data_IF_064990495646
#
_entry.id   IF_064990495646
#
_cell.length_a   1.000
_cell.length_b   1.000
_cell.length_c   1.000
_cell.angle_alpha   90.00
_cell.angle_beta   90.00
_cell.angle_gamma   90.00
#
_symmetry.space_group_name_H-M   'P 1'
#
loop_
_entity.id
_entity.type
_entity.pdbx_description
1 polymer ?
#
# COMPACT_ATOMS: atom_id res chain seq x y z
N UNK A 1 58.69 21.47 -58.72
CA UNK A 1 56.86 21.97 -58.67
C UNK A 1 56.15 21.00 -57.80
N UNK A 2 55.95 21.18 -56.56
CA UNK A 2 55.62 20.62 -55.46
C UNK A 2 53.58 20.64 -55.41
N UNK A 3 53.54 19.48 -55.35
CA UNK A 3 51.54 19.48 -55.48
C UNK A 3 51.41 19.28 -53.93
N UNK A 4 50.85 19.76 -52.83
CA UNK A 4 50.54 19.69 -51.84
C UNK A 4 49.41 19.20 -51.58
N UNK A 5 49.17 17.75 -50.98
CA UNK A 5 47.50 17.11 -50.96
C UNK A 5 47.10 17.44 -49.72
N UNK A 6 46.53 18.20 -48.81
CA UNK A 6 45.48 18.49 -48.10
C UNK A 6 44.71 17.50 -47.99
N UNK A 7 44.98 16.16 -46.76
CA UNK A 7 44.10 15.56 -46.55
C UNK A 7 43.19 16.10 -45.23
N UNK A 8 41.71 16.57 -45.33
CA UNK A 8 41.01 16.91 -44.30
C UNK A 8 40.36 15.50 -43.84
N UNK A 9 40.79 15.12 -42.68
CA UNK A 9 40.49 14.25 -41.63
C UNK A 9 38.88 14.82 -41.13
N UNK A 10 37.81 14.05 -42.03
CA UNK A 10 36.84 14.17 -40.91
C UNK A 10 36.33 13.48 -39.70
N UNK A 11 36.26 13.92 -38.67
CA UNK A 11 35.67 13.88 -37.29
C UNK A 11 34.25 13.76 -37.69
N UNK A 12 33.68 12.83 -37.82
CA UNK A 12 32.47 12.25 -37.69
C UNK A 12 32.50 11.84 -35.78
N UNK A 13 31.86 12.41 -35.51
CA UNK A 13 31.67 12.49 -34.26
C UNK A 13 30.79 11.14 -33.77
N UNK A 14 30.68 10.34 -33.42
CA UNK A 14 29.91 9.18 -33.16
C UNK A 14 28.70 9.78 -31.72
N UNK A 15 27.91 10.27 -32.19
CA UNK A 15 26.81 10.51 -30.87
C UNK A 15 26.09 9.32 -30.72
N UNK A 16 27.05 8.49 -30.27
CA UNK A 16 26.40 6.71 -29.63
C UNK A 16 25.46 7.81 -28.55
N UNK A 17 23.59 7.06 -28.79
CA UNK A 17 22.79 7.64 -27.56
C UNK A 17 23.47 6.86 -26.10
N UNK A 18 23.49 8.03 -25.22
CA UNK A 18 23.73 7.43 -24.14
C UNK A 18 22.89 6.90 -23.24
N UNK A 19 22.77 5.69 -23.75
CA UNK A 19 22.08 4.33 -23.08
C UNK A 19 21.85 4.63 -21.50
N UNK A 20 21.13 5.28 -21.29
CA UNK A 20 20.57 5.82 -19.46
C UNK A 20 20.72 4.27 -19.19
N UNK A 21 21.86 4.25 -18.00
CA UNK A 21 21.71 3.25 -17.20
C UNK A 21 20.65 2.98 -16.42
N UNK A 22 20.72 1.54 -16.53
CA UNK A 22 19.41 0.92 -16.04
C UNK A 22 19.44 0.73 -14.64
N UNK A 23 18.66 1.39 -13.97
CA UNK A 23 18.92 1.14 -12.40
C UNK A 23 17.85 -0.26 -11.63
N UNK A 24 18.42 -0.86 -11.05
CA UNK A 24 18.09 -1.90 -10.15
C UNK A 24 17.45 -1.29 -8.76
N UNK A 25 16.12 -1.00 -8.28
CA UNK A 25 15.63 -1.07 -7.73
C UNK A 25 14.30 -1.51 -6.80
N UNK A 26 14.71 -1.84 -5.48
CA UNK A 26 14.10 -2.97 -4.52
C UNK A 26 13.19 -2.45 -4.18
N UNK A 27 12.27 -3.45 -4.00
CA UNK A 27 10.64 -2.91 -3.71
C UNK A 27 10.13 -4.04 -3.07
N UNK A 28 9.21 -3.41 -1.44
CA UNK A 28 8.49 -4.71 -0.91
C UNK A 28 7.41 -4.25 -0.84
N UNK A 29 5.90 -4.74 -0.95
CA UNK A 29 4.53 -4.44 -0.90
C UNK A 29 3.92 -5.91 -0.50
N UNK A 30 2.94 -5.34 0.06
CA UNK A 30 1.69 -5.91 1.04
C UNK A 30 0.87 -6.58 -0.71
N UNK A 31 0.75 -7.66 -0.36
CA UNK A 31 -0.50 -8.48 -1.00
C UNK A 31 -1.86 -7.53 -1.39
N UNK A 32 -2.62 -6.69 -1.94
CA UNK A 32 -3.70 -5.91 -2.11
C UNK A 32 -3.76 -5.70 -3.43
N UNK A 33 -5.08 -5.50 -4.01
CA UNK A 33 -5.44 -4.34 -5.17
C UNK A 33 -5.12 -2.92 -4.74
N UNK A 34 -5.31 -2.29 -3.56
CA UNK A 34 -4.78 -1.15 -2.82
C UNK A 34 -3.05 -1.01 -3.74
N UNK A 35 -2.28 -1.47 -3.96
CA UNK A 35 -1.68 -1.66 -5.02
C UNK A 35 -1.64 -1.48 -6.79
N UNK A 36 -2.89 -1.34 -7.20
CA UNK A 36 -3.15 -1.60 -8.52
C UNK A 36 -2.59 -0.29 -9.18
N UNK A 37 -1.77 0.52 -8.85
CA UNK A 37 -0.93 1.79 -9.36
C UNK A 37 0.54 0.88 -10.21
N UNK A 38 0.78 0.29 -9.06
CA UNK A 38 1.92 -0.16 -8.62
C UNK A 38 1.76 -1.45 -10.20
N UNK A 39 0.80 -2.47 -9.94
CA UNK A 39 0.94 -3.54 -10.56
C UNK A 39 0.84 -3.05 -12.30
N UNK A 40 -0.42 -1.88 -12.53
CA UNK A 40 -0.70 -1.33 -13.70
C UNK A 40 0.81 -0.89 -14.63
N UNK A 41 1.80 0.26 -13.49
CA UNK A 41 2.96 0.48 -14.16
C UNK A 41 3.97 -0.89 -14.89
N UNK A 42 3.80 -1.85 -13.61
CA UNK A 42 4.74 -3.20 -14.02
C UNK A 42 4.04 -3.79 -15.40
N UNK A 43 3.01 -3.94 -15.43
CA UNK A 43 2.19 -4.48 -16.76
C UNK A 43 2.78 -3.82 -17.53
N UNK A 44 2.24 -2.25 -18.04
CA UNK A 44 2.47 -1.62 -18.88
C UNK A 44 3.85 -1.23 -19.05
N UNK A 45 4.88 -2.07 -18.74
CA UNK A 45 6.24 -1.49 -18.57
C UNK A 45 6.80 0.02 -18.72
N UNK A 46 6.22 0.93 -17.72
CA UNK A 46 6.46 2.21 -17.01
C UNK A 46 7.70 2.28 -16.58
N UNK A 47 8.14 1.26 -15.62
CA UNK A 47 9.32 1.26 -15.06
C UNK A 47 10.06 1.00 -15.89
N UNK A 48 10.27 -0.01 -16.55
CA UNK A 48 11.35 0.09 -17.90
C UNK A 48 11.48 1.05 -18.56
N UNK A 49 10.83 1.84 -18.87
CA UNK A 49 10.38 3.81 -19.63
C UNK A 49 11.16 4.66 -18.87
N UNK A 50 11.11 3.99 -17.57
CA UNK A 50 11.56 5.41 -16.42
C UNK A 50 13.30 4.52 -16.79
N UNK A 51 13.75 3.58 -17.09
CA UNK A 51 15.36 2.70 -16.78
C UNK A 51 15.11 2.20 -15.74
N UNK A 52 14.38 1.88 -15.17
CA UNK A 52 14.07 1.55 -13.60
C UNK A 52 14.12 -0.47 -14.15
N UNK A 53 15.15 -1.09 -13.62
CA UNK A 53 14.49 -2.46 -13.04
C UNK A 53 14.10 -2.91 -11.93
N UNK A 54 13.13 -3.56 -11.99
CA UNK A 54 12.39 -3.49 -10.44
C UNK A 54 12.86 -4.90 -9.91
N UNK A 55 13.51 -5.22 -8.86
CA UNK A 55 13.55 -6.27 -7.54
C UNK A 55 12.48 -5.94 -6.72
N UNK A 56 11.36 -6.77 -6.91
CA UNK A 56 9.92 -6.72 -6.09
C UNK A 56 9.98 -8.13 -5.61
N UNK A 57 9.03 -7.98 -4.11
CA UNK A 57 9.05 -8.92 -3.05
C UNK A 57 7.65 -8.68 -2.60
N UNK A 58 6.93 -9.88 -1.93
CA UNK A 58 5.96 -9.30 -0.91
C UNK A 58 6.56 -9.74 0.60
N UNK A 59 6.02 -9.01 1.47
CA UNK A 59 5.89 -8.72 3.04
C UNK A 59 4.95 -8.91 3.14
N UNK A 60 4.41 -9.82 4.47
CA UNK A 60 3.16 -10.27 5.67
C UNK A 60 2.39 -8.44 5.65
N UNK A 61 3.68 -7.86 6.40
CA UNK A 61 3.00 -6.59 6.39
C UNK A 61 4.08 -5.26 6.26
N UNK A 62 3.74 -3.93 6.14
CA UNK A 62 4.31 -2.96 5.59
C UNK A 62 5.44 -2.79 7.18
N UNK A 63 5.25 -3.16 8.40
CA UNK A 63 6.30 -3.09 9.26
C UNK A 63 7.47 -3.85 8.94
N UNK A 64 7.35 -5.16 8.14
CA UNK A 64 8.60 -5.61 7.39
C UNK A 64 9.82 -4.81 7.01
N UNK A 65 9.26 -4.00 6.18
CA UNK A 65 9.88 -2.83 5.26
C UNK A 65 10.84 -2.23 5.93
N UNK A 66 11.00 -1.28 7.49
CA UNK A 66 11.04 -0.54 7.70
C UNK A 66 13.19 -0.49 8.34
N UNK A 67 13.24 -2.06 8.96
CA UNK A 67 14.53 -1.49 8.83
C UNK A 67 15.38 -2.11 8.05
N UNK A 68 15.14 -2.84 6.95
CA UNK A 68 15.53 -2.53 5.56
C UNK A 68 15.84 -1.42 4.91
N UNK A 69 14.53 -0.69 4.80
CA UNK A 69 14.43 0.91 4.15
C UNK A 69 15.64 1.82 4.71
N UNK A 70 15.76 1.69 6.70
CA UNK A 70 16.49 2.31 7.44
C UNK A 70 17.92 2.33 7.08
N UNK A 71 18.31 0.72 6.76
CA UNK A 71 19.68 0.58 6.63
C UNK A 71 20.08 0.36 5.96
N UNK A 72 19.38 1.25 4.49
CA UNK A 72 19.20 1.18 2.85
C UNK A 72 19.59 0.13 2.26
N UNK A 73 18.81 -1.21 2.59
CA UNK A 73 18.74 -2.23 1.68
C UNK A 73 17.75 -2.59 0.90
N UNK A 74 16.71 -1.83 1.47
CA UNK A 74 15.39 -1.90 0.83
C UNK A 74 15.30 -0.02 0.26
N UNK A 75 14.93 0.27 -1.26
CA UNK A 75 15.16 1.78 -1.48
C UNK A 75 13.53 1.70 -1.77
N UNK A 76 12.40 0.88 -1.35
CA UNK A 76 11.20 1.56 -1.85
C UNK A 76 10.28 0.46 -1.06
N UNK A 77 9.30 0.94 -0.04
CA UNK A 77 8.22 0.11 1.05
C UNK A 77 6.90 0.89 0.38
N UNK A 78 6.05 -0.41 -0.14
CA UNK A 78 4.51 -0.03 0.06
C UNK A 78 3.96 -1.00 0.64
N UNK A 79 2.69 -0.59 1.65
CA UNK A 79 1.76 -0.64 2.71
C UNK A 79 1.43 0.41 3.49
N UNK A 80 0.61 -0.15 4.36
CA UNK A 80 0.34 0.69 5.91
C UNK A 80 1.64 1.96 6.74
N UNK A 81 1.04 3.27 7.00
CA UNK A 81 1.87 3.80 7.89
C UNK A 81 1.93 3.02 9.24
N UNK A 82 2.45 2.50 10.06
CA UNK A 82 2.67 1.67 11.10
C UNK A 82 3.54 2.36 12.12
N UNK A 83 2.64 1.82 12.91
CA UNK A 83 3.30 2.10 14.59
C UNK A 83 5.18 2.31 14.63
N UNK A 84 5.44 1.00 13.46
CA UNK A 84 6.81 1.01 13.49
C UNK A 84 7.74 2.08 12.56
N UNK A 85 6.75 2.26 11.78
CA UNK A 85 7.57 4.01 10.72
C UNK A 85 7.17 4.80 11.33
N UNK A 86 6.32 5.17 12.67
CA UNK A 86 6.69 6.78 12.97
C UNK A 86 7.62 6.32 14.34
N UNK A 87 7.96 5.58 14.88
CA UNK A 87 8.88 5.49 15.76
C UNK A 87 10.31 5.05 14.93
N UNK A 88 10.22 4.63 14.15
CA UNK A 88 11.85 4.99 13.28
C UNK A 88 12.05 6.06 13.01
N UNK A 89 10.82 7.31 12.31
CA UNK A 89 10.53 7.84 11.71
C UNK A 89 11.18 9.18 13.09
N UNK A 90 10.15 9.51 14.12
CA UNK A 90 10.86 9.82 15.41
C UNK A 90 12.52 9.53 15.90
N UNK A 91 12.65 8.24 15.06
CA UNK A 91 14.39 8.37 15.77
C UNK A 91 15.40 9.17 15.01
N UNK A 92 14.63 9.49 14.04
CA UNK A 92 15.52 10.08 12.97
C UNK A 92 16.06 9.53 12.01
N UNK A 93 15.26 7.77 11.99
CA UNK A 93 15.45 7.18 10.33
C UNK A 93 15.13 8.37 9.19
N UNK A 94 15.87 8.32 8.16
CA UNK A 94 15.54 9.47 7.04
C UNK A 94 14.28 8.65 5.90
N UNK A 95 13.63 8.26 6.77
CA UNK A 95 12.54 7.77 5.71
C UNK A 95 11.31 8.70 5.50
N UNK A 96 11.12 8.66 3.86
CA UNK A 96 9.79 9.44 3.67
C UNK A 96 9.05 8.67 2.95
N UNK A 97 7.78 9.28 3.15
CA UNK A 97 6.39 9.30 2.91
C UNK A 97 6.16 10.51 1.46
N UNK A 98 6.25 9.70 0.44
CA UNK A 98 6.09 10.56 -0.94
C UNK A 98 4.94 10.23 -1.49
N UNK A 99 3.77 9.11 -1.63
CA UNK A 99 2.75 9.07 -2.25
C UNK A 99 1.80 8.64 -1.63
N UNK A 100 0.52 8.42 -1.94
CA UNK A 100 -0.58 8.02 -1.20
C UNK A 100 -1.16 7.29 -2.43
N UNK A 101 -1.74 5.73 -2.05
CA UNK A 101 -2.30 4.80 -3.04
C UNK A 101 -3.89 4.59 -1.96
N UNK A 102 -3.91 3.49 -1.95
CA UNK A 102 -5.21 2.86 -1.58
C UNK A 102 -5.77 3.61 -0.47
N UNK A 103 -7.21 4.47 -1.37
CA UNK A 103 -8.13 5.07 -0.06
C UNK A 103 -9.46 4.48 -0.22
N UNK A 104 -9.68 4.28 1.58
CA UNK A 104 -11.08 3.29 1.51
C UNK A 104 -12.63 4.06 0.89
N UNK A 105 -13.41 3.73 -0.04
CA UNK A 105 -14.38 3.66 -0.24
C UNK A 105 -15.60 3.85 0.81
N UNK A 106 -16.80 4.37 0.03
CA UNK A 106 -18.38 3.92 1.08
C UNK A 106 -18.24 2.45 1.26
N UNK A 107 -17.81 1.88 0.67
CA UNK A 107 -17.77 0.36 1.28
C UNK A 107 -15.88 0.17 1.50
N UNK A 108 -15.63 -0.28 2.74
CA UNK A 108 -13.84 -0.45 2.22
C UNK A 108 -13.41 -2.02 1.67
N UNK A 109 -12.66 -1.82 1.34
CA UNK A 109 -11.97 -2.74 0.45
C UNK A 109 -10.74 -3.53 0.66
N UNK A 110 -10.50 -2.76 2.34
CA UNK A 110 -9.84 -3.96 3.50
C UNK A 110 -11.09 -3.87 4.16
N UNK A 111 -11.62 -5.05 3.95
CA UNK A 111 -12.99 -5.44 4.47
C UNK A 111 -13.28 -6.07 5.84
N UNK A 112 -14.13 -5.46 6.73
CA UNK A 112 -14.20 -6.39 8.37
C UNK A 112 -15.11 -7.87 7.75
N UNK A 113 -15.11 -8.74 8.11
CA UNK A 113 -15.27 -9.73 7.86
C UNK A 113 -15.70 -10.72 9.40
N UNK A 114 -17.07 -11.60 8.88
CA UNK A 114 -18.02 -12.03 10.14
C UNK A 114 -17.40 -13.60 9.87
N UNK A 115 -17.17 -14.88 10.49
CA UNK A 115 -17.09 -16.31 9.84
C UNK A 115 -18.50 -16.62 9.40
N UNK A 116 -18.56 -16.92 8.22
CA UNK A 116 -19.80 -17.71 8.03
C UNK A 116 -20.67 -17.85 8.42
N UNK A 117 -20.58 -19.14 9.47
CA UNK A 117 -21.57 -19.75 10.42
C UNK A 117 -21.71 -19.30 11.27
N UNK A 118 -21.38 -17.76 11.83
CA UNK A 118 -21.66 -17.17 12.91
C UNK A 118 -22.51 -16.21 12.15
N UNK A 119 -22.69 -15.47 11.02
CA UNK A 119 -23.26 -14.65 10.23
C UNK A 119 -24.68 -15.23 10.12
N UNK A 120 -24.46 -16.65 9.18
CA UNK A 120 -25.74 -17.18 9.06
C UNK A 120 -26.91 -18.05 10.36
N UNK A 121 -26.16 -17.88 11.12
CA UNK A 121 -26.66 -18.10 12.74
C UNK A 121 -27.06 -16.84 13.69
N UNK A 122 -26.46 -16.05 13.36
CA UNK A 122 -27.33 -14.48 13.51
C UNK A 122 -26.89 -13.98 14.96
N UNK A 123 -25.89 -15.05 15.19
CA UNK A 123 -24.78 -15.13 16.36
C UNK A 123 -23.89 -13.57 16.59
N UNK A 124 -23.33 -13.14 15.10
CA UNK A 124 -22.39 -11.84 14.84
C UNK A 124 -23.08 -11.27 13.95
N UNK A 125 -23.70 -10.27 14.07
CA UNK A 125 -24.03 -9.42 13.29
C UNK A 125 -23.31 -8.08 12.52
N UNK A 126 -22.53 -7.59 13.48
CA UNK A 126 -21.45 -5.88 14.19
C UNK A 126 -20.13 -5.97 14.97
N UNK A 127 -19.46 -5.32 14.87
CA UNK A 127 -18.65 -5.13 15.96
C UNK A 127 -18.75 -5.29 17.08
N UNK A 128 -20.07 -4.85 17.12
CA UNK A 128 -21.32 -4.47 18.81
C UNK A 128 -20.69 -5.88 19.49
N UNK A 129 -20.85 -6.75 18.73
CA UNK A 129 -21.05 -8.61 19.35
C UNK A 129 -19.78 -9.05 19.17
N UNK A 130 -18.42 -8.17 19.23
CA UNK A 130 -17.33 -8.96 19.03
C UNK A 130 -16.47 -8.87 20.69
N UNK A 131 -17.27 -8.60 21.88
CA UNK A 131 -17.08 -9.17 22.97
C UNK A 131 -17.28 -10.55 23.49
N UNK A 132 -16.24 -10.95 23.78
CA UNK A 132 -16.28 -12.65 23.83
C UNK A 132 -15.65 -13.87 22.31
N UNK A 133 -15.53 -13.16 21.51
CA UNK A 133 -15.42 -13.71 20.12
C UNK A 133 -14.11 -13.14 19.79
N UNK A 134 -13.24 -14.10 19.15
CA UNK A 134 -11.62 -14.05 18.79
C UNK A 134 -11.75 -13.43 17.35
N UNK A 135 -10.90 -12.17 17.63
CA UNK A 135 -11.10 -11.19 16.27
C UNK A 135 -9.85 -10.86 15.92
N UNK A 136 -9.73 -10.87 14.33
CA UNK A 136 -7.97 -11.18 13.91
C UNK A 136 -7.81 -9.60 13.49
N UNK A 137 -6.42 -9.02 13.89
CA UNK A 137 -5.85 -8.23 12.98
C UNK A 137 -4.53 -8.55 12.44
N UNK A 138 -4.12 -7.65 11.41
CA UNK A 138 -2.78 -8.37 10.38
C UNK A 138 -1.71 -8.21 11.45
N UNK A 139 -1.51 -7.06 11.71
CA UNK A 139 -0.07 -6.79 12.96
C UNK A 139 -0.53 -5.45 13.88
N UNK A 140 -0.27 -5.31 14.68
CA UNK A 140 0.22 -4.76 15.91
C UNK A 140 0.51 -3.33 15.09
N UNK A 141 0.01 -2.03 15.50
CA UNK A 141 0.02 -1.17 15.21
C UNK A 141 0.27 -0.72 13.32
N UNK A 142 -1.11 -1.69 12.44
CA UNK A 142 -1.21 -1.56 11.31
C UNK A 142 -2.97 -0.95 11.03
N UNK A 143 -3.02 -1.01 9.85
CA UNK A 143 -4.19 -0.30 9.66
C UNK A 143 -5.97 -1.42 10.07
N UNK A 144 -5.57 -2.78 10.01
CA UNK A 144 -6.76 -2.95 10.59
C UNK A 144 -6.88 -2.86 12.47
N UNK A 145 -5.81 -2.56 13.24
CA UNK A 145 -6.02 -2.62 14.43
C UNK A 145 -6.90 -0.78 14.61
N UNK A 146 -6.37 0.06 13.74
CA UNK A 146 -7.09 1.48 13.47
C UNK A 146 -8.23 1.09 13.61
N UNK A 147 -9.19 0.24 12.36
CA UNK A 147 -9.75 0.08 11.96
C UNK A 147 -11.11 -0.69 13.23
N UNK A 148 -10.20 -1.60 13.96
CA UNK A 148 -10.96 -2.60 14.93
C UNK A 148 -11.27 -0.80 16.54
N UNK A 149 -10.41 -0.57 16.22
CA UNK A 149 -10.06 0.66 17.49
C UNK A 149 -11.40 1.59 16.74
N UNK A 150 -11.50 1.78 15.24
CA UNK A 150 -12.87 3.10 14.96
C UNK A 150 -13.95 2.33 15.39
N UNK A 151 -14.10 0.98 15.37
CA UNK A 151 -14.95 0.27 15.27
C UNK A 151 -15.61 0.27 16.85
N UNK A 152 -14.86 -0.10 17.67
CA UNK A 152 -14.98 -0.17 18.82
C UNK A 152 -15.56 1.45 19.91
N UNK A 153 -15.07 2.38 19.25
CA UNK A 153 -15.19 3.63 19.27
C UNK A 153 -17.19 3.64 18.92
N UNK A 154 -16.96 3.54 17.65
CA UNK A 154 -18.89 3.37 16.93
C UNK A 154 -19.65 2.94 18.42
N UNK A 155 -19.18 1.76 18.83
CA UNK A 155 -19.77 0.89 19.66
C UNK A 155 -19.67 1.27 21.25
N UNK A 156 -18.77 2.58 21.65
CA UNK A 156 -18.45 2.65 23.33
C UNK A 156 -18.04 1.61 23.99
N UNK A 157 -16.83 0.76 23.20
CA UNK A 157 -16.02 -0.61 23.62
C UNK A 157 -14.80 0.01 23.96
N UNK A 158 -14.51 -0.65 24.67
CA UNK A 158 -13.80 -0.53 25.64
C UNK A 158 -12.62 -1.60 24.57
N UNK A 159 -11.31 -1.29 23.59
CA UNK A 159 -10.50 -2.08 22.88
C UNK A 159 -9.97 -3.04 23.79
N UNK A 160 -9.36 -2.93 24.86
CA UNK A 160 -8.99 -3.61 25.44
C UNK A 160 -10.05 -5.00 25.86
N UNK A 161 -10.65 -4.73 26.10
CA UNK A 161 -11.70 -5.76 26.38
C UNK A 161 -11.48 -7.06 25.17
N UNK A 162 -11.42 -6.14 23.94
CA UNK A 162 -11.76 -7.20 22.91
C UNK A 162 -10.43 -8.35 23.04
N UNK A 163 -10.84 -9.84 22.60
CA UNK A 163 -9.98 -11.01 22.75
C UNK A 163 -9.36 -10.93 21.27
N UNK A 164 -8.55 -9.80 20.89
CA UNK A 164 -8.06 -10.00 20.04
C UNK A 164 -6.34 -10.65 19.44
N UNK A 165 -6.39 -11.32 17.95
CA UNK A 165 -5.21 -12.32 17.98
C UNK A 165 -4.47 -11.43 16.75
N UNK A 166 -3.49 -11.63 16.35
CA UNK A 166 -2.29 -11.68 15.54
C UNK A 166 -2.12 -12.44 14.23
N UNK A 167 -2.66 -12.26 13.25
CA UNK A 167 -2.60 -13.13 11.95
C UNK A 167 -2.37 -12.32 10.78
N UNK A 168 -1.46 -12.94 9.68
CA UNK A 168 -1.16 -12.33 8.70
C UNK A 168 -2.50 -12.83 7.83
N UNK A 169 -2.62 -11.45 6.70
CA UNK A 169 -4.42 -11.96 5.84
C UNK A 169 -4.35 -13.38 5.48
N UNK A 170 -3.28 -14.08 4.96
CA UNK A 170 -3.42 -15.27 4.37
C UNK A 170 -3.61 -16.45 5.35
N UNK A 171 -3.36 -16.01 6.96
CA UNK A 171 -3.57 -16.65 7.83
C UNK A 171 -4.78 -16.37 8.17
N UNK A 172 -5.32 -15.29 8.19
CA UNK A 172 -6.61 -15.32 8.59
C UNK A 172 -7.38 -16.11 7.92
N UNK A 173 -7.35 -15.89 6.42
CA UNK A 173 -8.20 -16.55 5.49
C UNK A 173 -8.38 -18.13 5.92
N UNK A 174 -7.09 -18.65 6.12
CA UNK A 174 -7.00 -20.23 6.80
C UNK A 174 -8.01 -20.33 7.91
N UNK A 175 -7.65 -19.39 8.84
CA UNK A 175 -8.21 -19.27 10.17
C UNK A 175 -9.88 -19.34 10.37
N UNK A 176 -10.51 -18.40 9.28
CA UNK A 176 -12.10 -18.46 8.90
C UNK A 176 -12.76 -19.94 8.26
N UNK A 177 -11.84 -20.37 7.31
CA UNK A 177 -12.20 -21.71 6.79
C UNK A 177 -12.67 -22.90 8.48
N UNK A 178 -11.17 -22.91 8.95
CA UNK A 178 -11.24 -23.66 10.30
C UNK A 178 -11.87 -23.37 11.63
N UNK A 179 -12.61 -22.32 11.61
CA UNK A 179 -13.03 -22.09 13.38
C UNK A 179 -12.10 -21.39 13.84
N UNK A 180 -11.24 -21.00 13.77
CA UNK A 180 -10.12 -20.59 14.46
C UNK A 180 -9.90 -19.14 14.86
N UNK A 181 -10.52 -18.11 14.16
CA UNK A 181 -11.38 -16.78 14.43
C UNK A 181 -13.29 -16.27 14.19
N UNK A 182 -13.52 -15.65 14.46
CA UNK A 182 -14.72 -15.49 14.60
C UNK A 182 -15.01 -13.97 13.67
N UNK A 183 -14.00 -13.38 13.58
CA UNK A 183 -14.25 -11.87 12.83
C UNK A 183 -12.51 -11.57 12.32
N UNK A 184 -12.68 -10.85 11.36
CA UNK A 184 -10.85 -9.97 11.04
C UNK A 184 -11.15 -9.22 10.10
N UNK A 185 -10.36 -8.74 9.80
CA UNK A 185 -10.29 -7.59 8.27
C UNK A 185 -9.02 -8.42 7.26
N UNK A 186 -9.45 -8.91 5.72
CA UNK A 186 -9.01 -8.94 4.65
C UNK A 186 -9.20 -7.93 3.84
N UNK A 187 -7.92 -7.35 3.15
CA UNK A 187 -7.96 -6.53 2.17
C UNK A 187 -8.78 -7.12 0.74
N UNK A 188 -9.07 -6.75 -0.25
CA UNK A 188 -9.30 -7.27 -1.35
C UNK A 188 -8.10 -7.61 -2.09
N UNK A 189 -7.98 -8.39 -3.25
CA UNK A 189 -8.85 -9.14 -3.34
C UNK A 189 -9.43 -10.58 -3.16
N UNK A 190 -8.58 -10.64 -1.78
CA UNK A 190 -8.98 -11.74 -0.47
C UNK A 190 -10.27 -12.17 0.40
N UNK A 191 -10.68 -10.48 0.57
CA UNK A 191 -12.13 -10.58 1.09
C UNK A 191 -13.06 -11.06 0.03
N UNK A 192 -13.13 -10.85 -1.01
CA UNK A 192 -13.69 -11.84 -1.93
C UNK A 192 -13.84 -13.08 -2.46
N UNK A 193 -12.40 -13.36 -2.43
CA UNK A 193 -12.25 -14.79 -2.14
C UNK A 193 -13.22 -15.21 -0.75
N UNK A 194 -12.96 -14.62 0.61
CA UNK A 194 -13.55 -15.23 1.32
C UNK A 194 -14.68 -15.34 1.32
N UNK A 195 -15.75 -14.39 0.74
CA UNK A 195 -17.04 -14.63 0.56
C UNK A 195 -17.96 -15.86 -0.43
N UNK A 196 -16.87 -15.59 -1.84
CA UNK A 196 -17.34 -16.28 -2.71
C UNK A 196 -16.88 -17.82 -2.43
N UNK A 197 -15.96 -18.01 -1.55
CA UNK A 197 -16.01 -19.56 -0.92
C UNK A 197 -16.37 -19.87 0.26
N UNK A 198 -17.46 -18.98 0.48
CA UNK A 198 -18.42 -19.13 1.75
C UNK A 198 -17.83 -19.39 3.35
N UNK A 199 -16.34 -18.74 3.26
CA UNK A 199 -15.69 -18.90 4.49
C UNK A 199 -15.82 -17.60 5.63
N UNK A 200 -16.29 -16.66 4.82
CA UNK A 200 -16.93 -15.39 5.47
C UNK A 200 -17.86 -14.59 4.82
N UNK A 201 -18.27 -13.62 5.86
CA UNK A 201 -19.30 -12.56 5.51
C UNK A 201 -19.17 -11.49 5.66
N UNK A 202 -19.22 -10.95 4.97
CA UNK A 202 -19.40 -8.99 5.04
C UNK A 202 -19.89 -8.51 6.23
N UNK A 203 -19.26 -7.84 6.95
CA UNK A 203 -19.95 -7.13 8.21
C UNK A 203 -20.73 -5.71 7.75
N UNK A 204 -21.74 -5.91 7.38
CA UNK A 204 -22.26 -4.53 6.37
C UNK A 204 -22.50 -3.40 7.35
N UNK A 205 -22.83 -3.97 8.73
CA UNK A 205 -22.98 -2.94 9.37
C UNK A 205 -21.90 -1.51 9.93
N UNK A 206 -20.65 -2.69 9.91
CA UNK A 206 -19.48 -1.39 10.03
C UNK A 206 -18.42 -1.40 8.62
N UNK A 207 -19.00 -1.78 7.50
CA UNK A 207 -18.39 -1.72 5.97
C UNK A 207 -17.56 -0.79 5.54
N UNK A 208 -18.43 0.77 6.41
CA UNK A 208 -18.04 1.96 5.88
C UNK A 208 -17.27 2.62 7.11
N UNK A 209 -16.72 1.97 8.18
CA UNK A 209 -16.20 3.18 8.96
C UNK A 209 -15.60 3.63 8.96
N UNK A 210 -14.50 3.11 8.18
CA UNK A 210 -13.13 3.32 7.73
C UNK A 210 -13.60 4.77 6.36
N UNK A 211 -14.37 4.94 5.75
CA UNK A 211 -14.42 5.72 4.68
C UNK A 211 -13.52 6.67 4.60
N UNK A 212 -13.05 6.73 3.46
CA UNK A 212 -12.05 8.06 3.15
C UNK A 212 -10.90 7.86 3.80
N UNK A 213 -10.22 6.80 4.54
CA UNK A 213 -9.03 6.73 5.23
C UNK A 213 -8.61 6.26 4.14
N UNK A 214 -7.06 6.81 3.89
CA UNK A 214 -5.82 6.52 3.26
C UNK A 214 -5.17 5.05 4.12
N UNK A 215 -4.80 4.20 3.15
CA UNK A 215 -4.38 2.50 3.55
C UNK A 215 -2.75 1.88 3.47
N UNK A 216 -2.13 2.98 2.24
CA UNK A 216 -1.87 2.74 1.30
C UNK A 216 -0.67 3.71 1.29
N UNK A 217 0.23 3.48 1.46
CA UNK A 217 1.50 5.11 1.07
C UNK A 217 3.01 4.30 0.52
N UNK A 218 3.86 4.65 -0.04
CA UNK A 218 5.09 4.70 -0.37
C UNK A 218 5.94 5.43 -0.15
N UNK A 219 6.99 4.63 0.74
CA UNK A 219 7.82 4.95 1.39
C UNK A 219 9.07 4.71 0.36
N UNK A 220 9.34 5.72 0.60
CA UNK A 220 11.31 5.70 0.24
C UNK A 220 12.28 5.91 1.20
N UNK A 221 13.08 4.87 1.17
CA UNK A 221 14.49 4.90 1.84
C UNK A 221 15.54 5.80 1.93
N UNK A 222 15.84 6.47 2.53
CA UNK A 222 16.91 7.19 2.96
C UNK A 222 18.08 7.49 2.09
N UNK A 223 18.73 6.03 1.45
CA UNK A 223 19.76 5.85 0.51
C UNK A 223 19.39 6.57 -0.90
N UNK A 224 17.75 5.34 -1.32
CA UNK A 224 17.28 5.73 -2.73
C UNK A 224 16.79 7.26 -3.16
N UNK A 225 16.67 7.86 -1.97
CA UNK A 225 16.67 9.22 -3.19
C UNK A 225 17.73 10.07 -2.91
N UNK A 226 18.61 9.90 -2.51
CA UNK A 226 20.11 10.39 -2.50
C UNK A 226 20.72 10.12 -3.53
N UNK A 227 21.19 8.35 -3.43
CA UNK A 227 22.03 8.06 -4.59
C UNK A 227 21.07 7.95 -5.92
N UNK A 228 19.91 7.91 -5.78
CA UNK A 228 19.34 7.95 -7.16
C UNK A 228 18.39 8.23 -7.39
N UNK A 229 18.74 9.58 -7.48
CA UNK A 229 17.55 10.42 -7.71
C UNK A 229 16.76 10.76 -8.63
N UNK A 230 17.25 10.51 -9.60
CA UNK A 230 16.42 9.91 -11.36
C UNK A 230 15.69 8.94 -11.21
N UNK A 231 16.36 7.50 -10.57
CA UNK A 231 15.24 6.62 -10.39
C UNK A 231 14.29 7.09 -9.15
N UNK A 232 14.62 7.75 -8.68
CA UNK A 232 13.80 7.73 -7.62
C UNK A 232 11.75 8.85 -8.10
N UNK A 233 12.55 9.64 -8.99
CA UNK A 233 11.47 10.57 -9.41
C UNK A 233 10.85 9.74 -10.82
N UNK A 234 11.63 8.97 -11.42
CA UNK A 234 11.21 7.86 -12.30
C UNK A 234 10.27 7.21 -11.97
N UNK A 235 10.42 6.70 -10.50
CA UNK A 235 9.57 5.33 -10.34
C UNK A 235 8.08 6.21 -9.66
N UNK A 236 8.30 7.56 -9.39
CA UNK A 236 6.84 8.27 -9.02
C UNK A 236 6.20 8.55 -10.22
N UNK A 237 7.08 9.28 -11.33
CA UNK A 237 6.32 9.07 -12.87
C UNK A 237 5.39 7.59 -13.12
N UNK A 238 6.29 6.82 -13.10
CA UNK A 238 5.86 5.47 -13.18
C UNK A 238 4.45 4.80 -12.78
N UNK A 239 4.79 4.86 -11.53
CA UNK A 239 3.21 5.24 -10.35
C UNK A 239 2.36 6.20 -10.74
N UNK A 240 2.28 7.28 -10.68
CA UNK A 240 0.83 8.21 -11.31
C UNK A 240 0.58 7.83 -12.57
N UNK A 241 1.30 7.22 -13.67
CA UNK A 241 0.85 7.03 -14.89
C UNK A 241 -0.16 5.59 -14.59
N UNK A 242 0.10 4.71 -13.81
CA UNK A 242 -0.36 3.86 -14.04
C UNK A 242 -1.68 3.67 -12.49
N UNK A 243 -1.98 4.77 -12.00
CA UNK A 243 -2.47 5.50 -11.00
C UNK A 243 -3.75 6.37 -12.29
N UNK A 244 -3.45 6.95 -12.74
CA UNK A 244 -4.32 7.64 -14.17
C UNK A 244 -4.79 6.62 -14.88
N UNK A 245 -4.23 5.56 -15.31
CA UNK A 245 -4.81 4.32 -16.24
C UNK A 245 -6.10 4.09 -15.11
N UNK A 246 -6.06 3.85 -13.67
CA UNK A 246 -6.90 3.42 -13.24
C UNK A 246 -8.10 4.09 -13.38
N UNK A 247 -9.66 4.44 -14.07
CA UNK A 247 -10.47 5.47 -14.25
C UNK A 247 -11.50 4.40 -13.54
N UNK A 248 -12.88 5.34 -13.07
CA UNK A 248 -14.03 4.63 -12.68
C UNK A 248 -13.96 3.26 -12.59
N UNK A 249 -14.87 2.30 -12.73
CA UNK A 249 -14.87 0.95 -12.40
C UNK A 249 -13.88 0.13 -13.00
N UNK A 250 -12.15 0.24 -12.75
CA UNK A 250 -11.59 -0.09 -13.24
C UNK A 250 -11.05 -1.75 -12.75
N UNK A 251 -11.78 -2.08 -11.95
CA UNK A 251 -11.62 -3.70 -11.81
C UNK A 251 -12.63 -4.35 -12.87
N UNK A 252 -13.28 -3.69 -13.10
CA UNK A 252 -14.17 -4.26 -14.33
C UNK A 252 -13.80 -4.32 -15.89
N UNK A 253 -12.79 -3.44 -16.23
CA UNK A 253 -12.01 -3.57 -17.14
C UNK A 253 -10.92 -5.12 -17.14
N UNK A 254 -11.15 -6.06 -18.18
CA UNK A 254 -10.84 -7.22 -18.25
C UNK A 254 -9.21 -7.41 -18.32
N UNK A 255 -8.63 -6.27 -19.32
CA UNK A 255 -6.98 -5.72 -19.06
C UNK A 255 -6.50 -5.65 -17.34
N UNK A 256 -6.91 -5.03 -16.94
CA UNK A 256 -6.65 -4.00 -15.70
C UNK A 256 -7.03 -5.55 -14.58
N UNK A 257 -7.90 -6.56 -14.74
CA UNK A 257 -8.41 -7.31 -14.20
C UNK A 257 -7.23 -8.38 -13.95
N UNK A 258 -7.15 -8.87 -15.35
CA UNK A 258 -5.81 -9.65 -15.35
C UNK A 258 -4.41 -9.50 -15.22
N UNK A 259 -4.05 -8.10 -15.53
CA UNK A 259 -2.93 -7.87 -14.97
C UNK A 259 -2.88 -8.24 -13.00
N UNK A 260 -3.78 -7.10 -12.76
CA UNK A 260 -4.01 -7.50 -11.15
C UNK A 260 -3.41 -8.99 -10.80
N UNK A 261 -4.54 -9.66 -11.29
CA UNK A 261 -4.56 -11.08 -10.86
C UNK A 261 -3.05 -11.73 -11.27
N UNK A 262 -2.39 -11.63 -12.18
CA UNK A 262 -1.23 -11.66 -12.83
C UNK A 262 -0.27 -11.38 -11.38
N UNK A 263 0.05 -9.78 -10.69
CA UNK A 263 0.88 -10.11 -9.69
C UNK A 263 0.56 -10.32 -8.44
N UNK A 264 -0.79 -10.63 -7.91
CA UNK A 264 -1.44 -11.06 -7.04
C UNK A 264 -1.70 -12.80 -6.85
N UNK A 265 -1.55 -13.40 -7.97
CA UNK A 265 -1.28 -14.82 -7.69
C UNK A 265 -2.76 -15.05 -7.58
N UNK A 266 -3.96 -14.41 -7.60
CA UNK A 266 -5.45 -15.23 -7.67
C UNK A 266 -6.27 -14.83 -8.77
N UNK A 267 -7.19 -15.52 -8.76
CA UNK A 267 -8.41 -15.47 -9.79
C UNK A 267 -9.01 -14.69 -10.65
N UNK A 268 -9.28 -14.12 -11.55
CA UNK A 268 -9.39 -12.78 -11.98
C UNK A 268 -10.84 -13.07 -11.41
N UNK A 269 -11.57 -13.78 -11.52
CA UNK A 269 -13.02 -13.61 -10.84
C UNK A 269 -12.97 -12.88 -9.56
N UNK A 270 -12.05 -13.25 -8.77
CA UNK A 270 -12.00 -12.48 -7.64
C UNK A 270 -11.63 -11.23 -7.53
N UNK A 271 -10.99 -10.73 -8.80
CA UNK A 271 -10.22 -9.62 -8.87
C UNK A 271 -11.75 -8.84 -9.47
N UNK A 272 -12.71 -9.05 -10.22
CA UNK A 272 -14.10 -9.00 -10.90
C UNK A 272 -14.94 -8.79 -10.12
N UNK A 273 -15.01 -9.10 -8.35
CA UNK A 273 -16.13 -9.24 -7.90
C UNK A 273 -15.61 -8.51 -6.36
N UNK A 274 -14.18 -7.86 -6.71
CA UNK A 274 -13.42 -7.13 -5.52
C UNK A 274 -13.93 -5.64 -5.04
N UNK A 275 -13.98 -5.16 -4.09
CA UNK A 275 -14.58 -3.62 -3.66
C UNK A 275 -13.57 -2.93 -3.93
N UNK A 276 -13.24 -1.94 -5.45
CA UNK A 276 -12.15 -1.39 -5.85
C UNK A 276 -11.61 -0.23 -4.36
N UNK A 277 -10.15 0.35 -4.38
CA UNK A 277 -10.13 1.34 -3.68
C UNK A 277 -10.30 2.81 -4.49
N UNK A 278 -10.64 3.46 -3.76
CA UNK A 278 -10.60 4.70 -3.89
C UNK A 278 -8.71 5.20 -4.21
N UNK A 279 -8.79 6.41 -5.50
CA UNK A 279 -7.72 7.06 -5.73
C UNK A 279 -7.18 7.68 -6.15
N UNK A 280 -6.14 8.71 -5.24
CA UNK A 280 -6.02 9.98 -6.28
C UNK A 280 -5.21 9.67 -7.55
N UNK A 281 -5.53 10.62 -8.47
CA UNK A 281 -5.17 10.37 -9.79
C UNK A 281 -3.60 10.70 -9.65
N UNK A 282 -3.42 11.32 -8.91
CA UNK A 282 -1.65 11.87 -9.03
C UNK A 282 -1.09 11.77 -7.69
N UNK A 283 -1.50 10.65 -6.89
CA UNK A 283 -1.24 9.87 -5.86
C UNK A 283 -0.62 11.19 -4.25
N UNK A 284 -1.17 12.32 -4.68
CA UNK A 284 -0.86 13.24 -3.72
C UNK A 284 -1.05 12.82 -2.25
N UNK A 285 0.14 12.69 -1.26
CA UNK A 285 0.21 12.95 0.03
C UNK A 285 -0.63 13.92 0.95
N UNK A 286 -0.22 15.08 0.18
CA UNK A 286 -0.43 15.99 1.53
C UNK A 286 -1.92 16.65 1.27
N UNK A 287 -2.73 15.66 0.97
CA UNK A 287 -3.86 15.49 1.16
C UNK A 287 -4.52 14.91 2.21
N UNK A 288 -3.50 13.57 2.98
CA UNK A 288 -4.11 12.90 4.04
C UNK A 288 -2.86 13.06 5.11
N UNK A 289 -2.20 14.17 5.14
CA UNK A 289 -1.37 14.70 6.53
C UNK A 289 -2.33 14.70 7.49
N UNK A 290 -3.43 14.89 8.07
CA UNK A 290 -4.52 14.99 8.64
C UNK A 290 -5.02 13.49 9.23
N UNK A 291 -5.31 12.35 8.13
CA UNK A 291 -5.65 11.12 8.40
C UNK A 291 -4.57 10.05 8.97
N UNK A 292 -3.16 10.35 8.91
CA UNK A 292 -1.57 10.26 8.86
C UNK A 292 -1.49 10.49 10.60
N UNK A 293 -1.73 11.86 10.87
CA UNK A 293 -1.90 11.89 12.42
C UNK A 293 -2.94 11.61 13.76
N UNK A 294 -4.12 11.52 12.89
CA UNK A 294 -4.99 10.37 13.44
C UNK A 294 -5.00 8.68 13.74
N UNK A 295 -4.14 8.47 12.49
CA UNK A 295 -3.45 6.90 12.82
C UNK A 295 -2.46 6.74 14.51
N UNK A 296 -1.54 8.14 14.08
CA UNK A 296 -0.38 8.40 15.44
C UNK A 296 -1.05 8.33 16.30
N UNK A 297 -2.48 9.33 16.38
CA UNK A 297 -2.83 9.31 17.84
C UNK A 297 -3.75 7.57 18.17
N UNK A 298 -4.20 7.00 16.85
CA UNK A 298 -4.35 5.64 17.98
C UNK A 298 -3.67 4.74 18.44
N UNK A 299 -2.26 4.85 17.40
CA UNK A 299 -0.90 3.95 17.90
C UNK A 299 -0.76 4.59 19.41
N UNK A 300 -0.97 5.92 20.01
CA UNK A 300 0.16 6.24 21.03
C UNK A 300 -1.10 5.72 22.02
N UNK A 301 -2.38 5.74 21.52
CA UNK A 301 -3.89 5.16 22.94
C UNK A 301 -3.24 3.92 23.13
N UNK A 302 -3.04 2.80 21.92
CA UNK A 302 -2.45 1.46 22.22
C UNK A 302 -0.76 1.38 23.03
N UNK A 303 -0.45 2.37 23.08
CA UNK A 303 1.03 1.96 23.74
C UNK A 303 2.29 1.79 23.13
N UNK A 304 1.74 1.67 21.46
CA UNK A 304 3.06 1.29 20.39
C UNK A 304 3.53 2.17 19.99
N UNK A 305 3.85 3.69 20.41
CA UNK A 305 4.90 4.23 20.47
C UNK A 305 5.84 4.85 21.49
N UNK A 306 7.25 4.26 21.07
CA UNK A 306 8.23 4.91 21.81
C UNK A 306 8.96 6.50 22.48
N UNK A 307 7.54 7.46 22.11
CA UNK A 307 7.97 8.33 22.13
C UNK A 307 6.35 9.16 22.27
N UNK A 308 6.47 10.76 22.94
CA UNK A 308 5.56 11.47 23.58
C UNK A 308 5.26 12.98 22.97
N UNK A 309 4.62 13.31 22.52
CA UNK A 309 4.04 14.60 21.66
C UNK A 309 3.94 13.77 20.54
N UNK A 310 3.64 14.71 19.10
CA UNK A 310 3.56 14.72 17.75
C UNK A 310 4.42 14.48 17.06
N UNK A 311 4.40 13.88 15.61
CA UNK A 311 5.65 13.68 14.97
C UNK A 311 5.81 14.87 14.39
N UNK A 312 6.95 15.88 13.51
CA UNK A 312 6.74 16.28 12.96
C UNK A 312 6.70 16.37 11.73
N UNK A 313 5.80 16.31 11.24
CA UNK A 313 5.27 15.27 9.54
C UNK A 313 6.02 16.22 8.30
N UNK A 314 6.29 17.65 8.19
CA UNK A 314 7.43 18.20 7.27
C UNK A 314 8.84 17.31 7.62
N UNK A 315 8.85 16.66 8.11
CA UNK A 315 10.14 15.64 8.21
C UNK A 315 10.13 14.61 7.41
N UNK A 316 8.50 14.06 7.49
CA UNK A 316 8.17 12.20 7.11
C UNK A 316 7.64 12.17 6.00
N UNK A 317 6.88 13.25 5.42
CA UNK A 317 6.00 13.65 3.79
C UNK A 317 7.35 14.44 3.50
N UNK A 318 7.17 14.46 1.89
CA UNK A 318 7.68 14.55 1.16
C UNK A 318 6.95 14.69 -0.29
N UNK A 319 5.39 15.64 -0.75
CA UNK A 319 4.93 15.69 -1.65
C UNK A 319 5.36 16.22 -2.72
N UNK A 320 6.80 16.95 -2.75
CA UNK A 320 7.46 17.49 -3.30
C UNK A 320 7.97 16.23 -4.95
N UNK A 321 8.32 15.41 -4.81
CA UNK A 321 8.82 14.29 -5.41
C UNK A 321 7.56 13.91 -6.00
N UNK A 322 6.25 13.34 -5.88
CA UNK A 322 5.27 13.09 -6.02
C UNK A 322 4.19 14.37 -7.36
N UNK A 323 4.24 15.66 -7.12
CA UNK A 323 3.97 16.51 -7.41
C UNK A 323 4.73 17.10 -8.32
N UNK A 324 6.42 17.39 -8.58
CA UNK A 324 7.07 17.28 -9.44
C UNK A 324 6.80 15.68 -10.21
N UNK A 325 6.57 14.37 -10.38
CA UNK A 325 6.62 13.40 -10.91
C UNK A 325 4.76 13.63 -11.78
N UNK A 326 3.96 14.13 -11.11
CA UNK A 326 2.24 14.48 -11.37
C UNK A 326 2.33 15.65 -12.76
N UNK A 327 3.00 16.20 -12.11
CA UNK A 327 3.68 17.53 -13.36
C UNK A 327 4.33 17.55 -14.48
N UNK A 328 5.01 16.47 -14.80
CA UNK A 328 5.94 15.69 -15.84
C UNK A 328 5.18 14.95 -17.03
N UNK A 329 3.98 14.07 -16.32
CA UNK A 329 3.52 12.92 -17.17
C UNK A 329 2.53 13.67 -17.60
N UNK A 330 1.47 13.26 -18.82
CA UNK A 330 0.60 13.46 -19.12
C UNK A 330 -0.30 12.49 -19.25
#
# INVERSE_FOLDING_TARGET
MLKRCAAALLLAGLCAPAQAQEQTVSVQLVRSIAQAPYYIAVSKGYFDQEGIKLNSGLVRSALDTIAPMASGQLDVGIGAATAGFFNAAHQGFDLRVVAAMGIQGPVMATQPLIRKALWDAGTVRSAKDFPGHKVAINAPGDITEYFLTLMARKYHMDYKSLNVTVLGFAQQFVAFKNGAIDAGFLPEPLSATAQMEGVAALDTADAGVGTGTITTFVFFGTKFMHEKPKAALGFLRALVRGARDLQGEYLKDPAIAAAIAKQTDLKIEAIEHATPYALDPDLDIAKFESQMRDQETVHREHGELNYQGQLAFDKVIDASLVHKAAASVK
#
